data_IF_493591327841
#
_entry.id   IF_493591327841
#
_cell.length_a   1.000
_cell.length_b   1.000
_cell.length_c   1.000
_cell.angle_alpha   90.00
_cell.angle_beta   90.00
_cell.angle_gamma   90.00
#
_symmetry.space_group_name_H-M   'P 1'
#
loop_
_entity.id
_entity.type
_entity.pdbx_description
1 polymer ?
#
# COMPACT_ATOMS: atom_id res chain seq x y z
N UNK A 1 -8.29 -5.23 -3.79
CA UNK A 1 -6.86 -5.69 -3.71
C UNK A 1 -6.40 -5.88 -2.46
N UNK A 2 -5.85 -7.01 -2.34
CA UNK A 2 -4.72 -7.45 -1.11
C UNK A 2 -3.24 -7.40 -0.92
N UNK A 3 -2.64 -6.10 -0.32
CA UNK A 3 -1.83 -5.30 -0.39
C UNK A 3 -0.78 -6.15 0.24
N UNK A 4 -0.73 -7.15 0.85
CA UNK A 4 0.05 -8.40 1.40
C UNK A 4 0.62 -8.88 -0.21
N UNK A 5 -0.49 -9.51 -0.97
CA UNK A 5 0.18 -10.22 -2.34
C UNK A 5 0.74 -9.12 -2.92
N UNK A 6 0.61 -8.55 -3.14
CA UNK A 6 0.78 -7.17 -4.16
C UNK A 6 2.38 -6.97 -3.12
N UNK A 7 2.62 -6.82 -2.01
CA UNK A 7 3.90 -6.44 -1.91
C UNK A 7 4.70 -7.81 -1.59
N UNK A 8 4.28 -8.44 -2.14
CA UNK A 8 4.95 -10.10 -2.59
C UNK A 8 5.39 -10.14 -3.59
N UNK A 9 4.36 -9.71 -4.71
CA UNK A 9 4.57 -9.56 -5.92
C UNK A 9 5.76 -8.74 -6.47
N UNK A 10 5.65 -7.63 -6.19
CA UNK A 10 6.32 -6.95 -6.31
C UNK A 10 8.19 -7.13 -5.83
N UNK A 11 8.62 -7.62 -4.68
CA UNK A 11 9.64 -8.34 -4.09
C UNK A 11 10.03 -9.47 -4.72
N UNK A 12 9.15 -10.34 -5.59
CA UNK A 12 9.51 -11.08 -7.24
C UNK A 12 9.87 -10.54 -8.28
N UNK A 13 9.34 -9.12 -8.29
CA UNK A 13 9.64 -8.31 -9.53
C UNK A 13 11.29 -7.58 -9.60
N UNK A 14 11.53 -7.61 -8.46
CA UNK A 14 13.02 -6.80 -7.88
C UNK A 14 13.82 -7.96 -8.07
N UNK A 15 13.46 -9.19 -7.78
CA UNK A 15 14.49 -10.44 -7.72
C UNK A 15 14.14 -10.95 -8.90
N UNK A 16 13.63 -10.28 -9.77
CA UNK A 16 13.22 -10.66 -11.14
C UNK A 16 12.95 -12.45 -11.56
N UNK A 17 12.44 -12.72 -10.36
CA UNK A 17 11.70 -14.24 -10.17
C UNK A 17 9.83 -14.42 -10.19
N UNK A 18 9.44 -13.73 -11.24
CA UNK A 18 8.03 -13.96 -11.38
C UNK A 18 7.77 -15.12 -12.14
N UNK A 19 8.37 -15.31 -13.06
CA UNK A 19 8.02 -16.21 -14.05
C UNK A 19 6.94 -16.11 -15.00
N UNK A 20 5.96 -16.81 -15.81
CA UNK A 20 5.06 -16.57 -16.17
C UNK A 20 3.72 -15.88 -15.54
N UNK A 21 2.85 -15.07 -15.92
CA UNK A 21 1.24 -14.26 -15.06
C UNK A 21 0.54 -15.36 -14.36
N UNK A 22 0.73 -16.54 -14.98
CA UNK A 22 -0.10 -17.81 -14.61
C UNK A 22 0.99 -18.71 -13.37
N UNK A 23 2.05 -18.42 -13.22
CA UNK A 23 2.59 -19.10 -12.67
C UNK A 23 3.19 -18.52 -10.99
N UNK A 24 3.41 -17.00 -11.32
CA UNK A 24 3.10 -16.06 -10.25
C UNK A 24 2.05 -15.38 -9.35
N UNK A 25 0.83 -15.97 -10.25
CA UNK A 25 -1.23 -16.28 -9.99
C UNK A 25 -0.92 -17.39 -8.72
N UNK A 26 -0.55 -18.40 -9.59
CA UNK A 26 -0.50 -19.48 -8.37
C UNK A 26 0.28 -19.57 -7.48
N UNK A 27 1.28 -19.25 -7.22
CA UNK A 27 2.04 -18.49 -6.19
C UNK A 27 1.60 -17.71 -5.22
N UNK A 28 0.96 -16.55 -5.48
CA UNK A 28 0.45 -15.95 -4.76
C UNK A 28 -1.16 -15.95 -4.10
N UNK A 29 -1.73 -17.17 -5.13
CA UNK A 29 -3.06 -17.68 -4.38
C UNK A 29 -3.88 -16.75 -5.08
N UNK A 30 -4.20 -16.26 -6.28
CA UNK A 30 -4.37 -15.09 -7.02
C UNK A 30 -5.06 -15.51 -8.11
N UNK A 31 -5.83 -14.97 -9.03
CA UNK A 31 -6.05 -14.75 -10.07
C UNK A 31 -5.24 -14.28 -11.45
N UNK A 32 -4.59 -15.04 -12.40
CA UNK A 32 -3.86 -14.58 -13.02
C UNK A 32 -4.38 -12.76 -13.44
N UNK A 33 -5.73 -12.65 -13.68
CA UNK A 33 -6.40 -11.01 -13.98
C UNK A 33 -5.44 -10.37 -12.89
N UNK A 34 -5.60 -10.72 -11.95
CA UNK A 34 -5.23 -10.04 -10.44
C UNK A 34 -3.90 -9.59 -10.81
N UNK A 35 -2.69 -10.47 -11.02
CA UNK A 35 -1.34 -10.06 -11.79
C UNK A 35 -1.23 -8.64 -12.60
N UNK A 36 -2.11 -8.81 -13.88
CA UNK A 36 -2.06 -7.65 -14.52
C UNK A 36 -2.70 -6.14 -13.65
N UNK A 37 -4.12 -6.47 -13.26
CA UNK A 37 -4.29 -5.48 -12.45
C UNK A 37 -3.31 -4.70 -11.02
N UNK A 38 -2.35 -5.91 -10.76
CA UNK A 38 -1.16 -5.38 -10.18
C UNK A 38 -0.11 -4.77 -11.13
N UNK A 39 0.50 -5.35 -12.07
CA UNK A 39 1.19 -4.47 -13.39
C UNK A 39 0.57 -3.32 -13.47
N UNK A 40 -0.75 -3.42 -13.74
CA UNK A 40 -1.18 -2.02 -14.03
C UNK A 40 -1.24 -0.99 -12.93
N UNK A 41 -1.50 -1.09 -11.67
CA UNK A 41 -1.37 -0.39 -10.26
C UNK A 41 -0.41 0.18 -10.42
N UNK A 42 0.71 -1.06 -10.18
CA UNK A 42 2.32 -0.33 -10.19
C UNK A 42 2.77 0.46 -11.43
N UNK A 43 2.39 0.38 -12.47
CA UNK A 43 2.95 1.11 -13.76
C UNK A 43 1.86 2.73 -13.27
N UNK A 44 0.52 2.56 -12.97
CA UNK A 44 -0.29 4.27 -13.10
C UNK A 44 -0.08 4.76 -11.93
N UNK A 45 -0.15 3.67 -11.04
CA UNK A 45 -0.39 4.40 -9.70
C UNK A 45 1.01 4.99 -8.86
N UNK A 46 2.19 4.16 -9.15
CA UNK A 46 3.07 4.22 -8.60
C UNK A 46 4.38 4.48 -9.22
N UNK A 47 4.22 4.56 -10.34
CA UNK A 47 4.74 5.49 -11.26
C UNK A 47 5.94 5.04 -11.86
N UNK A 48 6.26 3.57 -11.44
CA UNK A 48 7.18 2.67 -11.69
C UNK A 48 7.29 2.16 -12.91
N UNK A 49 8.46 1.65 -13.55
CA UNK A 49 8.50 1.29 -14.73
C UNK A 49 8.83 -0.72 -15.15
N UNK A 50 7.52 -0.82 -15.26
CA UNK A 50 7.20 -2.16 -14.65
C UNK A 50 6.72 -2.42 -16.24
N UNK A 51 8.05 -3.48 -16.13
CA UNK A 51 6.83 -4.09 -17.65
C UNK A 51 7.84 -5.84 -17.85
N UNK A 52 7.03 -6.22 -19.09
CA UNK A 52 7.29 -8.01 -19.28
C UNK A 52 8.20 -8.01 -19.78
N UNK A 53 9.28 -8.98 -19.58
CA UNK A 53 10.54 -9.45 -20.29
C UNK A 53 10.09 -10.85 -20.94
N UNK A 54 9.80 -10.90 -22.26
CA UNK A 54 9.73 -12.08 -22.96
C UNK A 54 10.78 -13.21 -23.01
N UNK A 55 12.32 -12.91 -23.22
CA UNK A 55 13.45 -13.52 -23.02
C UNK A 55 13.53 -14.15 -21.63
N UNK A 56 13.35 -13.18 -20.40
CA UNK A 56 13.47 -14.40 -18.95
C UNK A 56 12.18 -14.57 -18.43
N UNK A 57 11.26 -14.29 -19.06
CA UNK A 57 9.87 -15.01 -18.71
C UNK A 57 9.56 -14.06 -17.73
N UNK A 58 9.71 -13.10 -17.76
CA UNK A 58 9.50 -12.25 -15.67
C UNK A 58 8.86 -10.58 -16.34
N UNK A 59 8.24 -10.38 -15.18
CA UNK A 59 8.08 -8.73 -14.84
C UNK A 59 9.07 -8.27 -14.14
N UNK A 60 10.22 -7.09 -14.94
CA UNK A 60 11.47 -6.34 -14.38
C UNK A 60 11.09 -5.17 -14.40
N UNK A 61 11.30 -4.49 -13.26
CA UNK A 61 11.38 -2.63 -13.71
C UNK A 61 12.69 -2.76 -14.57
N UNK A 62 12.01 -1.65 -15.87
CA UNK A 62 13.53 -1.32 -16.82
C UNK A 62 14.57 -0.23 -16.43
N UNK A 63 14.06 0.69 -15.51
CA UNK A 63 14.79 1.62 -14.79
C UNK A 63 15.75 1.14 -13.40
N UNK A 64 16.58 1.85 -13.08
CA UNK A 64 17.25 1.62 -12.05
C UNK A 64 16.47 2.81 -10.67
N UNK A 65 15.79 1.53 -9.64
CA UNK A 65 15.32 2.55 -8.58
C UNK A 65 14.73 1.18 -7.78
N UNK A 66 13.60 1.70 -6.97
CA UNK A 66 13.38 0.95 -5.86
C UNK A 66 11.91 1.48 -5.57
N UNK A 67 10.96 0.70 -5.31
CA UNK A 67 9.74 0.99 -4.45
C UNK A 67 9.75 1.56 -2.76
N UNK A 68 9.60 2.29 -2.66
CA UNK A 68 9.50 3.13 -1.64
C UNK A 68 8.16 2.44 -0.83
N UNK A 69 7.59 2.06 0.42
CA UNK A 69 6.59 1.29 0.77
C UNK A 69 7.03 1.38 2.41
N UNK A 70 6.82 2.36 2.98
CA UNK A 70 7.23 2.86 4.37
C UNK A 70 6.35 4.03 4.84
N UNK A 71 6.38 4.45 5.98
CA UNK A 71 6.12 5.53 7.02
C UNK A 71 7.90 6.19 7.06
N UNK A 72 7.23 7.62 6.69
CA UNK A 72 8.79 8.28 7.45
C UNK A 72 8.17 9.38 8.09
N UNK A 73 8.96 9.36 9.18
CA UNK A 73 8.88 10.57 10.42
C UNK A 73 9.20 12.19 9.47
N UNK A 74 8.38 12.60 9.89
CA UNK A 74 8.99 14.35 9.25
C UNK A 74 9.51 14.93 10.39
N UNK A 75 10.83 14.83 9.81
CA UNK A 75 11.98 15.91 9.91
C UNK A 75 11.96 17.27 9.07
N UNK A 76 10.68 17.88 10.01
CA UNK A 76 10.08 19.24 9.43
C UNK A 76 9.87 19.60 7.81
N UNK A 77 8.59 20.70 8.27
CA UNK A 77 7.76 20.61 6.80
C UNK A 77 8.30 21.09 6.08
N UNK A 78 8.68 20.71 4.46
CA UNK A 78 8.21 21.44 3.29
C UNK A 78 7.39 20.55 2.42
N UNK A 79 6.53 20.85 2.26
CA UNK A 79 5.46 20.65 1.30
C UNK A 79 5.32 19.50 0.14
N UNK A 80 4.62 18.76 0.47
CA UNK A 80 3.96 18.49 -0.51
C UNK A 80 2.45 17.05 0.17
N UNK A 81 1.75 17.33 1.24
CA UNK A 81 0.11 17.22 1.18
C UNK A 81 -0.66 16.74 0.34
N UNK A 82 -1.51 16.12 -0.57
CA UNK A 82 -1.49 15.53 -1.50
C UNK A 82 -0.75 15.04 -2.46
N UNK A 83 -0.46 13.59 -2.96
CA UNK A 83 -1.05 13.00 -3.72
C UNK A 83 -1.55 11.85 -3.63
N UNK A 84 -2.76 11.02 -3.72
CA UNK A 84 -3.12 9.50 -4.18
C UNK A 84 -4.39 9.88 -4.67
N UNK A 85 -4.91 10.61 -5.74
CA UNK A 85 -6.05 10.37 -6.33
C UNK A 85 -6.32 8.82 -6.94
N UNK A 86 -6.24 8.03 -5.84
CA UNK A 86 -6.58 6.58 -6.44
C UNK A 86 -7.87 6.13 -6.00
N UNK A 87 -8.72 5.66 -7.20
CA UNK A 87 -10.13 4.99 -6.83
C UNK A 87 -10.05 3.18 -6.34
N UNK A 88 -8.75 2.65 -6.30
CA UNK A 88 -8.38 1.90 -5.90
C UNK A 88 -7.63 1.49 -4.55
N UNK A 89 -7.10 2.52 -3.67
CA UNK A 89 -6.39 2.48 -2.85
C UNK A 89 -7.27 3.75 -2.02
N UNK A 90 -8.73 4.52 -2.31
CA UNK A 90 -9.21 5.27 -1.71
C UNK A 90 -9.65 4.75 -0.42
N UNK A 91 -9.90 3.32 0.05
CA UNK A 91 -10.38 3.33 1.35
C UNK A 91 -9.06 3.62 2.14
N UNK A 92 -7.75 2.55 1.65
CA UNK A 92 -6.75 2.75 2.85
C UNK A 92 -6.03 4.83 2.96
N UNK A 93 -6.27 5.08 1.71
CA UNK A 93 -6.38 6.74 2.08
C UNK A 93 -7.15 7.32 3.10
N UNK A 94 -8.25 7.14 3.16
CA UNK A 94 -9.48 7.89 4.18
C UNK A 94 -9.20 7.08 5.30
N UNK A 95 -8.99 5.79 5.55
CA UNK A 95 -8.06 5.23 6.96
C UNK A 95 -7.10 6.28 7.32
N UNK A 96 -6.41 6.11 6.54
CA UNK A 96 -5.18 7.26 6.92
C UNK A 96 -5.44 8.67 7.38
N UNK A 97 -6.12 9.53 6.42
CA UNK A 97 -6.26 10.69 7.29
C UNK A 97 -7.44 10.96 8.14
N UNK A 98 -7.97 9.56 8.42
CA UNK A 98 -9.20 9.95 9.78
C UNK A 98 -8.29 9.31 10.89
N UNK A 99 -7.36 8.28 10.87
CA UNK A 99 -6.08 8.47 11.65
C UNK A 99 -5.64 9.43 11.95
N UNK A 100 -4.79 10.42 10.83
CA UNK A 100 -3.72 11.71 10.66
C UNK A 100 -4.45 12.72 11.31
N UNK A 101 -6.08 12.70 11.42
CA UNK A 101 -7.05 13.88 12.34
C UNK A 101 -7.58 13.31 13.44
N UNK A 102 -7.10 12.52 14.18
CA UNK A 102 -7.33 11.66 15.26
C UNK A 102 -9.24 11.60 15.39
N UNK A 103 -9.71 11.34 13.90
CA UNK A 103 -11.48 11.72 13.49
C UNK A 103 -11.89 10.14 13.80
N UNK A 104 -11.51 9.16 14.12
CA UNK A 104 -11.64 7.67 13.85
C UNK A 104 -12.80 7.08 14.83
N UNK A 105 -12.98 7.19 16.23
CA UNK A 105 -14.37 7.04 16.86
C UNK A 105 -13.13 5.48 17.05
N UNK A 106 -14.25 4.52 17.71
CA UNK A 106 -14.28 2.89 18.28
C UNK A 106 -13.94 2.22 16.56
N UNK A 107 -13.16 0.91 16.95
CA UNK A 107 -13.47 0.29 15.47
C UNK A 107 -14.51 0.44 14.64
N UNK A 108 -15.54 -0.05 15.29
CA UNK A 108 -17.00 -0.34 14.94
C UNK A 108 -17.70 0.82 14.67
N UNK A 109 -17.08 2.51 15.21
CA UNK A 109 -17.59 4.00 14.39
C UNK A 109 -17.07 4.00 13.52
N UNK A 110 -15.48 4.32 13.24
CA UNK A 110 -14.78 3.93 11.91
C UNK A 110 -14.77 3.52 10.89
N UNK A 111 -14.96 1.82 10.92
CA UNK A 111 -15.51 0.99 9.56
C UNK A 111 -17.38 1.70 9.02
N UNK A 112 -18.10 1.72 10.18
CA UNK A 112 -19.23 2.66 9.63
C UNK A 112 -19.34 3.84 8.82
N UNK A 113 -18.15 4.75 9.20
CA UNK A 113 -18.12 6.17 8.97
C UNK A 113 -17.55 5.88 7.55
N UNK A 114 -16.57 4.87 7.36
CA UNK A 114 -16.03 4.29 6.15
C UNK A 114 -16.93 3.38 4.99
N UNK A 115 -18.15 2.91 5.48
CA UNK A 115 -18.89 1.80 4.74
C UNK A 115 -18.03 0.62 4.36
N UNK A 116 -17.60 0.10 5.90
CA UNK A 116 -16.83 -0.78 5.15
C UNK A 116 -17.09 -2.20 6.26
N UNK A 117 -16.58 -3.08 6.67
CA UNK A 117 -17.00 -4.18 7.58
C UNK A 117 -15.55 -3.85 8.25
N UNK A 118 -16.51 -3.73 9.77
CA UNK A 118 -15.30 -3.83 11.01
C UNK A 118 -13.25 -4.87 10.58
N UNK A 119 -13.65 -6.12 10.27
CA UNK A 119 -12.81 -7.14 9.30
C UNK A 119 -11.98 -6.55 8.47
N UNK A 120 -12.47 -5.69 7.08
CA UNK A 120 -11.99 -4.51 6.41
C UNK A 120 -11.00 -4.11 7.18
N UNK A 121 -11.94 -3.03 7.47
CA UNK A 121 -10.98 -1.83 8.74
C UNK A 121 -9.48 -2.58 9.22
N UNK A 122 -10.02 -3.55 10.14
CA UNK A 122 -8.82 -4.36 10.55
C UNK A 122 -7.51 -5.14 10.02
N UNK A 123 -8.32 -5.31 8.53
CA UNK A 123 -7.12 -5.48 7.26
C UNK A 123 -6.27 -4.26 6.82
N UNK A 124 -6.54 -3.28 7.11
CA UNK A 124 -6.30 -2.37 6.48
C UNK A 124 -5.17 -1.69 7.44
N UNK A 125 -5.95 -1.80 8.59
CA UNK A 125 -5.10 -1.10 9.93
C UNK A 125 -3.59 -2.20 9.99
N UNK A 126 -3.83 -3.53 9.93
CA UNK A 126 -2.82 -4.34 10.00
C UNK A 126 -1.43 -4.24 9.00
N UNK A 127 -2.08 -3.23 7.72
CA UNK A 127 -1.83 -3.48 6.49
C UNK A 127 -0.71 -2.12 6.91
N UNK A 128 -1.44 -0.93 7.79
CA UNK A 128 -0.34 0.33 7.79
C UNK A 128 0.61 -0.12 9.04
N UNK A 129 -0.19 -1.05 9.96
CA UNK A 129 1.18 -1.37 11.27
C UNK A 129 2.45 -2.06 10.75
N UNK A 130 2.20 -3.31 9.67
CA UNK A 130 3.05 -4.10 9.54
C UNK A 130 3.55 -3.95 8.49
N UNK A 131 3.24 -3.49 7.48
CA UNK A 131 3.61 -3.54 5.57
C UNK A 131 4.35 -2.10 5.89
N UNK A 132 3.58 -1.48 6.43
CA UNK A 132 4.16 0.22 5.84
C UNK A 132 4.54 0.73 7.43
N UNK A 133 5.26 -0.04 8.88
CA UNK A 133 5.39 0.24 9.60
C UNK A 133 5.29 1.38 10.39
N UNK A 134 3.52 1.97 10.08
CA UNK A 134 3.04 2.78 10.97
C UNK A 134 3.27 2.56 12.02
N UNK A 135 3.50 3.83 12.86
CA UNK A 135 3.67 3.64 14.50
C UNK A 135 1.78 3.97 15.04
N UNK A 136 1.10 3.20 14.66
CA UNK A 136 -0.42 2.89 15.04
C UNK A 136 -0.38 2.65 16.24
N UNK A 137 -1.44 3.36 17.13
CA UNK A 137 -1.89 3.26 18.23
C UNK A 137 -3.66 3.50 18.70
N UNK A 138 -4.56 2.75 19.41
CA UNK A 138 -5.60 3.24 19.47
C UNK A 138 -5.45 4.18 21.19
N UNK A 139 -5.62 5.11 21.22
CA UNK A 139 -5.79 6.14 22.46
C UNK A 139 -7.32 5.86 22.98
N UNK A 140 -7.64 5.36 24.14
CA UNK A 140 -8.80 5.10 24.88
C UNK A 140 -9.05 6.35 25.17
N UNK A 141 -8.37 7.51 25.83
CA UNK A 141 -8.69 8.85 26.02
C UNK A 141 -9.88 9.56 25.13
N UNK A 142 -8.92 9.82 23.67
CA UNK A 142 -9.76 10.47 22.64
C UNK A 142 -10.47 9.05 21.68
N UNK A 143 -10.40 8.51 22.25
CA UNK A 143 -11.53 7.29 21.88
C UNK A 143 -11.54 7.44 20.20
N UNK A 144 -9.74 7.13 19.99
CA UNK A 144 -9.49 7.38 18.67
C UNK A 144 -8.08 6.58 18.33
N UNK A 145 -8.37 6.31 16.93
CA UNK A 145 -6.65 5.66 16.03
C UNK A 145 -5.54 7.10 15.52
N UNK A 146 -5.08 6.62 16.08
CA UNK A 146 -3.23 7.86 15.89
C UNK A 146 -2.19 7.04 15.66
N UNK A 147 -0.94 8.21 15.23
CA UNK A 147 -0.13 8.01 15.35
C UNK A 147 0.84 8.23 16.08
N UNK A 148 1.60 7.59 16.72
CA UNK A 148 2.67 8.38 17.66
C UNK A 148 3.46 9.08 17.23
N UNK A 149 3.70 9.00 16.37
CA UNK A 149 4.89 10.41 15.76
C UNK A 149 4.01 10.23 14.43
N UNK A 150 4.57 12.39 14.36
CA UNK A 150 4.10 12.44 12.87
C UNK A 150 4.89 12.13 11.67
N UNK A 151 4.36 11.82 10.77
CA UNK A 151 4.66 11.44 9.51
C UNK A 151 4.04 11.07 8.46
N UNK A 152 4.24 10.66 7.24
CA UNK A 152 3.68 10.42 5.69
C UNK A 152 3.74 9.39 5.50
N UNK A 153 2.45 8.60 5.15
CA UNK A 153 3.18 7.45 4.00
C UNK A 153 3.30 7.51 2.86
N UNK A 154 4.66 6.85 2.55
CA UNK A 154 4.92 6.99 1.87
C UNK A 154 4.78 5.33 0.66
N UNK A 155 4.46 5.40 -0.47
CA UNK A 155 4.05 4.48 -1.52
C UNK A 155 4.25 5.03 -2.97
N UNK A 156 5.70 4.79 -3.34
CA UNK A 156 6.05 5.56 -4.50
C UNK A 156 7.52 5.18 -5.22
N UNK A 157 7.86 4.78 -6.82
CA UNK A 157 9.04 4.82 -6.86
C UNK A 157 9.75 5.83 -6.81
N UNK A 158 11.15 5.31 -6.74
CA UNK A 158 12.43 5.93 -6.12
C UNK A 158 13.36 5.71 -7.32
N UNK A 159 13.55 6.54 -7.99
CA UNK A 159 15.06 6.14 -8.77
C UNK A 159 16.21 6.32 -8.12
N UNK A 160 17.30 5.77 -8.42
CA UNK A 160 18.55 5.48 -7.80
C UNK A 160 19.31 6.81 -8.39
#
# INVERSE_FOLDING_TARGET
MHLEKLRKFIHLVERKQTGKPADVARLLGVSERMIYNYTKFIREELNAPIAWNNFKQSYLFSENGALIWKYEEAETILQTDTFFINKQLATLQRIYLGVKQSNTGSAAQFAKQLEISERSLFYYLNALKNEFHCPLIFDKSSNSYQFKQAGNLNLKWQTK
#
